data_IF_247962409482
#
_entry.id   IF_247962409482
#
_cell.length_a   1.000
_cell.length_b   1.000
_cell.length_c   1.000
_cell.angle_alpha   90.00
_cell.angle_beta   90.00
_cell.angle_gamma   90.00
#
_symmetry.space_group_name_H-M   'P 1'
#
loop_
_entity.id
_entity.type
_entity.pdbx_description
1 polymer ?
#
# COMPACT_ATOMS: atom_id res chain seq x y z
N UNK A 1 7.32 3.93 7.96
CA UNK A 1 7.14 5.98 7.67
C UNK A 1 5.87 6.29 7.21
N UNK A 2 5.63 7.36 7.92
CA UNK A 2 3.95 7.76 7.93
C UNK A 2 4.34 9.47 7.60
N UNK A 3 3.43 9.60 6.81
CA UNK A 3 3.22 10.96 7.24
C UNK A 3 1.50 11.55 7.37
N UNK A 4 1.30 10.57 8.32
CA UNK A 4 -0.17 10.47 8.25
C UNK A 4 -1.22 9.78 6.86
N UNK A 5 -1.54 10.37 6.11
CA UNK A 5 -1.78 9.98 4.84
C UNK A 5 -0.65 10.66 3.43
N UNK A 6 -1.00 9.92 2.76
CA UNK A 6 0.13 10.49 1.61
C UNK A 6 0.33 9.15 0.61
N UNK A 7 1.32 9.47 -0.37
CA UNK A 7 1.87 8.49 -1.72
C UNK A 7 2.84 9.37 -2.40
N UNK A 8 3.63 8.69 -3.21
CA UNK A 8 4.21 9.36 -4.90
C UNK A 8 4.72 8.44 -5.76
N UNK A 9 4.58 8.66 -6.61
CA UNK A 9 5.07 8.15 -8.10
C UNK A 9 6.14 8.75 -8.84
N UNK A 10 7.17 8.47 -8.81
CA UNK A 10 8.42 8.36 -9.56
C UNK A 10 8.31 7.99 -11.09
N UNK A 11 8.92 8.71 -11.80
CA UNK A 11 8.84 8.75 -13.21
C UNK A 11 10.27 9.31 -13.59
N UNK A 12 10.51 8.78 -15.11
CA UNK A 12 11.84 9.29 -15.90
C UNK A 12 10.90 10.04 -17.08
N UNK A 13 9.86 9.53 -17.21
CA UNK A 13 9.31 10.26 -18.79
C UNK A 13 8.60 11.48 -18.15
N UNK A 14 9.05 12.41 -18.84
CA UNK A 14 9.04 14.04 -18.32
C UNK A 14 7.02 14.20 -19.20
N UNK A 15 6.57 13.77 -20.04
CA UNK A 15 4.79 13.72 -20.31
C UNK A 15 4.25 13.27 -18.97
N UNK A 16 4.62 12.12 -18.55
CA UNK A 16 3.69 11.66 -17.68
C UNK A 16 3.92 12.68 -16.46
N UNK A 17 5.27 13.04 -16.34
CA UNK A 17 5.82 13.70 -14.92
C UNK A 17 4.72 14.74 -15.03
N UNK A 18 4.67 15.53 -16.01
CA UNK A 18 3.44 16.65 -16.63
C UNK A 18 2.45 16.30 -15.88
N UNK A 19 1.61 15.44 -16.20
CA UNK A 19 0.44 14.64 -16.31
C UNK A 19 0.08 14.60 -14.69
N UNK A 20 0.75 13.86 -13.99
CA UNK A 20 0.60 13.35 -12.82
C UNK A 20 0.80 14.85 -12.31
N UNK A 21 1.68 16.06 -12.51
CA UNK A 21 1.30 17.09 -11.53
C UNK A 21 0.52 18.11 -12.23
N UNK A 22 -0.21 18.17 -13.23
CA UNK A 22 -1.43 18.46 -13.24
C UNK A 22 -2.61 17.91 -12.51
N UNK A 23 -2.89 16.45 -13.29
CA UNK A 23 -3.84 15.66 -11.91
C UNK A 23 -3.82 15.83 -10.65
N UNK A 24 -2.53 15.98 -9.97
CA UNK A 24 -2.24 16.51 -8.29
C UNK A 24 -2.75 17.79 -7.90
N UNK A 25 -2.73 18.68 -8.84
CA UNK A 25 -3.52 20.50 -8.93
C UNK A 25 -4.81 20.50 -9.63
N UNK A 26 -5.62 19.89 -9.44
CA UNK A 26 -6.65 20.09 -9.61
C UNK A 26 -7.12 20.24 -11.12
N UNK A 27 -5.85 19.02 -11.77
CA UNK A 27 -5.74 19.09 -13.72
C UNK A 27 -5.05 20.80 -14.07
N UNK A 28 -4.74 21.47 -13.69
CA UNK A 28 -4.56 22.66 -14.00
C UNK A 28 -3.25 22.32 -15.23
N UNK A 29 -3.18 23.66 -15.96
CA UNK A 29 -2.14 23.44 -17.36
C UNK A 29 -0.94 24.56 -16.97
N UNK A 30 -0.50 24.50 -15.88
CA UNK A 30 0.70 25.49 -15.00
C UNK A 30 2.02 24.21 -15.12
N UNK A 31 2.93 24.37 -15.84
CA UNK A 31 4.02 23.71 -16.26
C UNK A 31 5.81 24.69 -15.37
N UNK A 32 5.18 25.22 -14.66
CA UNK A 32 6.43 25.80 -13.81
C UNK A 32 7.07 24.68 -12.79
N UNK A 33 8.05 24.62 -12.70
CA UNK A 33 8.93 24.01 -11.64
C UNK A 33 8.83 24.79 -10.67
N UNK A 34 7.39 24.07 -9.81
CA UNK A 34 7.10 24.31 -8.60
C UNK A 34 8.39 24.65 -7.48
N UNK A 35 8.79 25.29 -6.97
CA UNK A 35 10.25 25.36 -6.55
C UNK A 35 11.32 26.21 -6.93
N UNK A 36 11.29 27.10 -7.66
CA UNK A 36 11.72 28.13 -8.36
C UNK A 36 10.71 29.50 -8.55
N UNK A 37 10.88 29.93 -6.68
CA UNK A 37 10.02 31.35 -6.74
C UNK A 37 8.95 31.55 -7.48
N UNK A 38 7.46 30.66 -6.56
CA UNK A 38 6.50 30.90 -7.39
C UNK A 38 5.90 32.26 -8.04
N UNK A 39 5.01 31.61 -9.68
CA UNK A 39 4.42 32.55 -10.54
C UNK A 39 4.61 34.24 -9.51
N UNK A 40 6.00 34.80 -9.52
CA UNK A 40 6.04 36.19 -9.38
C UNK A 40 5.54 37.33 -9.97
N UNK A 41 4.81 37.93 -9.91
CA UNK A 41 4.24 39.63 -10.54
C UNK A 41 5.22 40.15 -11.60
N UNK A 42 6.03 39.85 -10.70
CA UNK A 42 7.31 40.53 -12.46
C UNK A 42 7.39 39.63 -13.64
N UNK A 43 6.42 38.60 -13.65
CA UNK A 43 6.68 37.63 -15.07
C UNK A 43 7.90 36.95 -15.21
N UNK A 44 8.89 36.90 -14.12
CA UNK A 44 10.14 35.98 -14.49
C UNK A 44 9.95 34.47 -14.40
N UNK A 45 8.89 33.81 -13.49
CA UNK A 45 9.11 32.99 -13.90
C UNK A 45 8.89 31.79 -15.06
N UNK A 46 8.03 32.32 -16.48
CA UNK A 46 7.63 31.13 -17.31
C UNK A 46 6.90 32.54 -18.56
N UNK A 47 7.01 33.28 -18.10
CA UNK A 47 6.76 34.48 -19.59
C UNK A 47 5.37 34.12 -20.42
N UNK A 48 4.42 33.25 -20.53
CA UNK A 48 3.54 32.68 -20.25
C UNK A 48 2.55 32.73 -19.64
N UNK A 49 2.26 33.17 -18.90
CA UNK A 49 1.32 33.35 -17.44
C UNK A 49 0.00 33.93 -18.33
N UNK A 50 0.45 35.15 -19.39
CA UNK A 50 -1.06 35.85 -19.82
C UNK A 50 -0.71 35.87 -21.80
N UNK A 51 -1.56 34.68 -21.81
CA UNK A 51 -1.69 34.53 -23.33
C UNK A 51 -2.78 33.48 -23.83
N UNK A 52 -3.02 33.44 -25.02
CA UNK A 52 -4.67 32.90 -25.64
C UNK A 52 -4.73 31.13 -25.20
N UNK A 53 -4.68 30.96 -23.76
CA UNK A 53 -4.87 29.86 -23.33
C UNK A 53 -5.91 29.16 -23.74
N UNK A 54 -7.05 29.57 -23.89
CA UNK A 54 -8.49 28.77 -23.90
C UNK A 54 -8.78 28.97 -26.10
N UNK A 55 -8.56 27.90 -26.39
CA UNK A 55 -8.22 27.79 -27.99
C UNK A 55 -9.53 28.10 -28.17
N UNK A 56 -10.86 28.13 -28.05
CA UNK A 56 -11.94 28.39 -27.96
C UNK A 56 -12.40 30.11 -28.09
N UNK A 57 -11.63 30.81 -27.37
CA UNK A 57 -11.62 32.21 -27.34
C UNK A 57 -9.94 32.83 -27.76
N UNK A 58 -9.74 32.47 -28.90
CA UNK A 58 -8.53 33.15 -29.44
C UNK A 58 -8.58 34.32 -28.84
N UNK A 59 -9.19 35.03 -29.12
CA UNK A 59 -8.53 36.85 -28.80
C UNK A 59 -8.32 36.82 -27.17
N UNK A 60 -9.14 36.34 -26.49
CA UNK A 60 -8.70 35.86 -24.70
C UNK A 60 -7.93 35.98 -23.81
N UNK A 61 -7.20 37.00 -23.65
CA UNK A 61 -5.84 36.98 -22.25
C UNK A 61 -6.42 36.23 -21.35
N UNK A 62 -5.74 34.97 -20.97
CA UNK A 62 -5.73 34.34 -19.75
C UNK A 62 -4.84 34.15 -18.99
N UNK A 63 -5.04 34.07 -17.54
CA UNK A 63 -4.12 33.47 -17.10
C UNK A 63 -4.40 31.87 -17.16
N UNK A 64 -2.99 31.17 -17.40
CA UNK A 64 -3.17 29.91 -17.17
C UNK A 64 -2.96 29.16 -16.41
N UNK A 65 -2.80 29.66 -14.87
CA UNK A 65 -2.78 29.11 -13.50
C UNK A 65 -4.45 28.64 -13.37
N UNK A 66 -5.37 29.01 -14.24
CA UNK A 66 -6.58 28.87 -14.47
C UNK A 66 -7.48 28.21 -15.50
N UNK A 67 -6.60 27.49 -16.36
CA UNK A 67 -6.67 26.81 -17.55
C UNK A 67 -6.16 25.07 -17.21
N UNK A 68 -7.24 24.19 -16.84
CA UNK A 68 -7.56 23.07 -16.61
C UNK A 68 -7.79 22.43 -17.59
N UNK A 69 -6.73 21.32 -17.88
CA UNK A 69 -6.29 20.58 -19.31
C UNK A 69 -6.73 19.11 -19.22
N UNK A 70 -6.50 18.74 -17.32
CA UNK A 70 -7.30 17.22 -17.17
C UNK A 70 -8.30 17.24 -15.93
N UNK A 71 -9.14 16.12 -15.71
CA UNK A 71 -9.78 16.52 -15.00
C UNK A 71 -8.88 15.74 -13.57
N UNK A 72 -8.89 16.80 -12.83
CA UNK A 72 -7.76 16.24 -11.47
C UNK A 72 -8.22 16.78 -10.09
N UNK A 73 -7.10 16.25 -9.04
CA UNK A 73 -8.11 16.36 -8.04
C UNK A 73 -6.75 17.58 -6.83
N UNK A 74 -7.26 17.53 -5.76
CA UNK A 74 -6.71 18.36 -4.85
C UNK A 74 -5.37 17.28 -3.84
N UNK A 75 -4.34 16.23 -4.80
CA UNK A 75 -3.55 15.90 -3.58
C UNK A 75 -2.47 16.43 -3.43
N UNK A 76 -2.05 17.32 -2.91
CA UNK A 76 -0.97 18.41 -2.88
C UNK A 76 -0.38 17.78 -1.24
N UNK A 77 0.72 17.98 -1.04
CA UNK A 77 1.12 17.52 0.20
C UNK A 77 1.23 19.04 0.88
N UNK A 78 1.19 18.99 2.57
CA UNK A 78 1.05 20.21 3.22
C UNK A 78 2.31 20.10 3.87
N UNK A 79 2.68 20.98 5.14
CA UNK A 79 3.92 21.51 5.13
C UNK A 79 3.80 20.88 6.39
N UNK A 80 2.49 20.44 7.15
CA UNK A 80 2.64 20.13 8.49
C UNK A 80 3.08 17.60 8.27
N UNK A 81 2.61 17.99 6.76
CA UNK A 81 2.86 16.33 6.15
C UNK A 81 4.35 16.21 6.10
N UNK A 82 5.15 17.39 5.34
CA UNK A 82 6.46 17.74 5.72
C UNK A 82 7.20 17.50 6.86
N UNK A 83 6.56 18.20 7.40
CA UNK A 83 7.44 18.20 9.41
C UNK A 83 7.41 16.58 9.60
N UNK A 84 6.24 16.09 9.78
CA UNK A 84 6.31 14.97 10.24
C UNK A 84 7.38 13.58 9.64
N UNK A 85 7.28 13.88 8.08
CA UNK A 85 8.05 13.01 7.58
C UNK A 85 9.19 13.09 7.53
N UNK A 86 9.82 14.30 8.15
CA UNK A 86 11.35 14.64 8.65
C UNK A 86 11.70 13.76 10.28
N UNK A 87 10.72 13.61 10.87
CA UNK A 87 10.80 12.95 12.38
C UNK A 87 10.74 11.70 11.95
N UNK A 88 10.25 11.19 11.03
CA UNK A 88 10.00 9.31 10.49
C UNK A 88 11.06 9.25 9.61
N UNK A 89 11.66 9.94 8.96
CA UNK A 89 12.92 9.83 8.35
C UNK A 89 14.29 9.09 9.40
N UNK A 90 14.23 10.24 10.69
CA UNK A 90 15.00 9.94 12.03
C UNK A 90 15.18 8.32 12.68
N UNK A 91 13.57 7.91 12.32
CA UNK A 91 13.78 6.93 12.48
C UNK A 91 13.92 5.19 11.83
N UNK A 92 13.92 5.61 10.54
CA UNK A 92 13.59 4.91 9.46
C UNK A 92 14.57 3.57 9.77
N UNK A 93 15.72 3.61 9.96
CA UNK A 93 16.95 2.56 9.83
C UNK A 93 15.99 1.37 11.28
N UNK A 94 15.51 1.98 12.51
CA UNK A 94 15.54 0.97 13.91
C UNK A 94 13.97 0.28 12.80
N UNK A 95 13.17 1.37 12.27
CA UNK A 95 12.09 0.52 11.79
C UNK A 95 12.28 -0.71 11.08
N UNK A 96 12.69 -0.14 9.88
CA UNK A 96 13.65 -1.51 9.06
C UNK A 96 13.92 -2.46 9.48
N UNK A 97 15.28 -2.44 10.74
CA UNK A 97 15.50 -3.41 11.26
C UNK A 97 14.93 -4.42 12.47
N UNK A 98 13.64 -3.23 12.70
CA UNK A 98 12.87 -4.34 13.60
C UNK A 98 12.02 -4.83 12.85
N UNK A 99 11.10 -4.48 11.55
CA UNK A 99 10.67 -5.09 10.30
C UNK A 99 11.34 -6.80 10.46
N UNK A 100 12.48 -6.39 9.79
CA UNK A 100 13.12 -7.57 9.45
C UNK A 100 13.16 -8.68 10.16
N UNK A 101 13.47 -8.62 11.65
CA UNK A 101 13.71 -9.17 12.66
C UNK A 101 12.33 -9.82 13.37
N UNK A 102 11.43 -8.96 13.00
CA UNK A 102 9.78 -9.40 13.50
C UNK A 102 9.46 -10.45 12.43
N UNK A 103 9.70 -10.25 11.11
CA UNK A 103 9.74 -11.36 10.06
C UNK A 103 10.21 -12.72 10.14
N UNK A 104 11.42 -12.38 10.35
CA UNK A 104 12.44 -13.32 10.48
C UNK A 104 12.09 -14.59 11.93
N UNK A 105 11.13 -13.74 13.10
CA UNK A 105 10.76 -14.68 14.01
C UNK A 105 9.58 -15.17 13.68
N UNK A 106 8.45 -14.57 13.28
CA UNK A 106 7.37 -15.24 12.69
C UNK A 106 7.81 -16.07 11.79
N UNK A 107 8.59 -15.82 10.56
CA UNK A 107 9.11 -16.49 9.53
C UNK A 107 9.87 -18.28 10.13
N UNK A 108 10.18 -18.21 11.37
CA UNK A 108 10.84 -19.33 12.17
C UNK A 108 9.36 -20.22 13.08
N UNK A 109 9.07 -19.33 13.39
CA UNK A 109 7.23 -19.67 13.95
C UNK A 109 6.42 -20.57 12.58
N UNK A 110 6.42 -20.23 11.43
CA UNK A 110 5.50 -20.69 10.70
C UNK A 110 6.33 -22.31 10.06
N UNK A 111 7.55 -21.82 9.86
CA UNK A 111 8.28 -22.65 8.93
C UNK A 111 8.41 -24.14 9.65
N UNK A 112 8.37 -24.16 10.62
CA UNK A 112 7.79 -25.68 11.41
C UNK A 112 6.31 -26.73 10.50
N UNK A 113 5.58 -25.50 10.19
CA UNK A 113 4.55 -26.19 9.99
C UNK A 113 4.15 -25.89 8.30
N UNK A 114 5.38 -26.26 7.25
CA UNK A 114 5.22 -25.44 6.02
C UNK A 114 4.34 -26.27 5.47
N UNK A 115 3.74 -27.30 5.82
CA UNK A 115 3.16 -28.31 5.23
C UNK A 115 2.05 -28.18 5.25
N UNK A 116 0.83 -27.20 5.81
CA UNK A 116 -0.01 -26.11 6.21
C UNK A 116 -0.36 -24.88 5.35
N UNK A 117 0.77 -24.65 5.06
CA UNK A 117 0.79 -22.93 4.88
C UNK A 117 1.83 -22.65 3.39
N UNK A 118 1.37 -21.81 2.38
CA UNK A 118 2.26 -21.10 2.19
C UNK A 118 2.96 -19.90 2.94
N UNK A 119 4.56 -19.69 2.78
CA UNK A 119 4.74 -18.31 3.55
C UNK A 119 5.77 -17.71 2.02
N UNK A 120 5.51 -16.54 2.29
CA UNK A 120 6.41 -15.80 1.94
C UNK A 120 7.57 -15.53 1.75
N UNK A 121 8.68 -15.90 0.84
CA UNK A 121 9.97 -15.64 0.86
C UNK A 121 10.04 -14.44 0.43
N UNK A 122 11.29 -13.79 0.58
CA UNK A 122 12.58 -12.50 0.15
C UNK A 122 12.79 -13.23 -1.09
N UNK A 123 12.99 -12.55 -2.45
CA UNK A 123 13.22 -12.49 -3.65
C UNK A 123 14.51 -12.38 -3.36
N UNK A 124 15.77 -13.27 -4.19
CA UNK A 124 17.41 -13.17 -3.95
C UNK A 124 18.02 -11.56 -4.67
N UNK A 125 17.38 -10.63 -4.89
CA UNK A 125 17.71 -9.45 -5.24
C UNK A 125 16.56 -8.56 -4.52
N UNK A 126 15.97 -9.01 -3.69
CA UNK A 126 15.20 -7.74 -2.66
C UNK A 126 15.86 -7.84 -1.69
N UNK A 127 15.64 -6.37 -0.85
CA UNK A 127 16.01 -6.56 0.57
C UNK A 127 14.41 -5.44 1.21
N UNK A 128 13.88 -6.75 1.70
CA UNK A 128 12.49 -6.29 1.74
C UNK A 128 12.54 -5.98 3.07
N UNK A 129 11.70 -4.28 3.49
CA UNK A 129 11.17 -4.07 4.88
C UNK A 129 9.43 -4.31 4.71
N UNK A 130 9.54 -5.70 5.30
CA UNK A 130 8.69 -6.43 5.26
C UNK A 130 7.13 -5.34 6.03
N UNK A 131 6.48 -5.17 5.50
CA UNK A 131 5.08 -4.30 6.26
C UNK A 131 4.40 -5.05 7.12
N UNK A 132 3.94 -6.67 6.49
CA UNK A 132 3.34 -7.76 7.47
C UNK A 132 4.22 -8.78 7.09
N UNK A 133 3.52 -9.87 8.00
CA UNK A 133 3.62 -11.17 7.40
C UNK A 133 2.45 -12.20 6.83
N UNK A 134 2.54 -12.87 5.90
CA UNK A 134 1.59 -13.56 5.19
C UNK A 134 1.71 -14.81 5.80
N UNK A 135 0.19 -15.08 5.85
CA UNK A 135 -0.32 -16.38 6.03
C UNK A 135 -1.43 -17.25 5.15
N UNK A 136 -1.15 -17.63 4.04
CA UNK A 136 -1.92 -18.86 3.57
C UNK A 136 -2.14 -20.52 3.86
N UNK A 137 -3.26 -20.54 4.32
CA UNK A 137 -3.58 -21.91 4.75
C UNK A 137 -3.68 -22.30 3.43
N UNK A 138 -3.37 -23.74 3.16
CA UNK A 138 -3.16 -24.30 1.85
C UNK A 138 -4.48 -25.02 2.31
N UNK A 139 -4.79 -25.94 1.00
CA UNK A 139 -6.12 -26.82 1.42
C UNK A 139 -6.41 -27.90 1.40
N UNK A 140 -4.90 -28.56 1.62
CA UNK A 140 -5.08 -30.12 2.36
C UNK A 140 -4.67 -29.74 3.96
N UNK A 141 -4.47 -28.78 4.50
CA UNK A 141 -4.41 -28.17 5.74
C UNK A 141 -5.94 -29.05 6.75
N UNK A 142 -5.47 -29.48 7.81
CA UNK A 142 -6.66 -30.43 8.55
C UNK A 142 -7.48 -29.13 9.46
N UNK A 143 -7.61 -27.68 8.79
CA UNK A 143 -8.11 -26.96 9.46
C UNK A 143 -8.08 -25.49 8.68
N UNK A 144 -9.61 -24.86 8.38
CA UNK A 144 -9.34 -23.99 7.66
C UNK A 144 -9.33 -22.40 8.49
N UNK A 145 -8.96 -21.63 7.68
CA UNK A 145 -8.00 -20.37 7.54
C UNK A 145 -8.87 -19.65 9.13
N UNK A 146 -10.40 -19.47 9.24
CA UNK A 146 -11.11 -19.33 10.15
C UNK A 146 -10.79 -19.45 11.22
N UNK A 147 -10.34 -21.19 11.58
CA UNK A 147 -10.26 -21.63 12.62
C UNK A 147 -8.93 -20.81 13.36
N UNK A 148 -7.92 -20.78 12.83
CA UNK A 148 -6.66 -19.85 13.18
C UNK A 148 -6.46 -18.67 13.34
N UNK A 149 -7.34 -17.62 12.92
CA UNK A 149 -8.03 -16.37 13.40
C UNK A 149 -8.49 -15.91 14.34
N UNK A 150 -9.44 -16.90 14.39
CA UNK A 150 -10.29 -16.94 16.16
C UNK A 150 -9.32 -17.56 16.83
N UNK A 151 -8.70 -18.36 16.83
CA UNK A 151 -7.61 -18.46 18.10
C UNK A 151 -6.36 -17.81 18.15
N UNK A 152 -5.80 -17.00 17.40
CA UNK A 152 -4.99 -16.09 16.97
C UNK A 152 -5.90 -14.30 17.95
N UNK A 153 -7.00 -14.16 17.64
CA UNK A 153 -7.75 -13.06 18.44
C UNK A 153 -8.52 -13.46 19.13
N UNK A 154 -8.35 -14.31 20.02
CA UNK A 154 -9.51 -15.08 20.96
C UNK A 154 -7.82 -14.71 22.11
N UNK A 155 -6.60 -14.98 21.88
CA UNK A 155 -5.67 -14.94 22.75
C UNK A 155 -4.58 -13.15 22.01
N UNK A 156 -5.64 -12.17 21.36
CA UNK A 156 -5.21 -10.83 21.94
C UNK A 156 -4.27 -10.89 20.92
N UNK A 157 -3.75 -11.73 19.83
CA UNK A 157 -3.24 -11.22 18.47
C UNK A 157 -3.88 -11.26 17.53
N UNK A 158 -3.79 -9.93 16.69
CA UNK A 158 -4.70 -8.89 16.26
C UNK A 158 -4.45 -10.10 14.98
N UNK A 159 -5.37 -10.12 14.07
CA UNK A 159 -5.02 -10.53 12.72
C UNK A 159 -5.27 -9.52 11.44
N UNK A 160 -5.13 -9.38 10.46
CA UNK A 160 -5.80 -8.54 9.20
C UNK A 160 -5.87 -9.73 7.66
N UNK A 161 -7.22 -9.94 7.09
CA UNK A 161 -7.41 -9.86 5.75
C UNK A 161 -5.79 -9.47 4.79
N UNK A 162 -5.66 -10.34 3.86
CA UNK A 162 -4.93 -9.87 2.72
C UNK A 162 -5.54 -9.12 1.85
N UNK A 163 -5.65 -7.39 2.56
CA UNK A 163 -5.88 -6.42 1.42
C UNK A 163 -7.75 -6.65 1.12
N UNK A 164 -8.04 -6.31 0.89
CA UNK A 164 -9.55 -7.00 -0.20
C UNK A 164 -9.72 -8.30 -0.79
N UNK A 165 -8.71 -9.02 -1.07
CA UNK A 165 -8.12 -10.05 -1.81
C UNK A 165 -8.88 -9.61 -3.39
N UNK A 166 -9.67 -10.38 -3.76
CA UNK A 166 -10.66 -9.95 -5.12
C UNK A 166 -11.37 -8.92 -5.13
N UNK A 167 -11.13 -7.86 -5.43
CA UNK A 167 -11.92 -6.61 -5.61
C UNK A 167 -13.85 -7.10 -6.35
N UNK A 168 -13.28 -8.21 -7.40
CA UNK A 168 -14.76 -8.28 -7.61
C UNK A 168 -16.02 -9.03 -6.73
N UNK A 169 -15.68 -9.47 -5.90
CA UNK A 169 -16.21 -10.22 -4.70
C UNK A 169 -17.11 -9.20 -3.98
N UNK A 170 -16.77 -7.74 -4.20
CA UNK A 170 -16.98 -6.76 -3.35
C UNK A 170 -18.50 -5.87 -3.79
N UNK A 171 -19.38 -5.84 -3.34
CA UNK A 171 -20.70 -4.80 -3.95
C UNK A 171 -20.26 -3.70 -4.60
N UNK A 172 -19.31 -3.03 -4.70
CA UNK A 172 -19.21 -1.70 -5.23
C UNK A 172 -18.94 -2.02 -6.86
N UNK A 173 -17.96 -3.44 -7.41
CA UNK A 173 -17.35 -3.64 -8.49
C UNK A 173 -18.50 -4.66 -9.42
N UNK A 174 -19.64 -4.87 -8.53
CA UNK A 174 -20.84 -5.55 -8.94
C UNK A 174 -21.03 -5.30 -10.46
N UNK A 175 -21.02 -4.24 -11.13
CA UNK A 175 -21.40 -3.88 -12.74
C UNK A 175 -19.67 -4.68 -13.75
N UNK A 176 -18.60 -4.75 -12.63
CA UNK A 176 -17.52 -5.26 -13.80
C UNK A 176 -17.45 -6.99 -13.55
N UNK A 177 -18.01 -7.31 -12.55
CA UNK A 177 -17.95 -8.68 -12.03
C UNK A 177 -18.72 -9.88 -13.44
N UNK A 178 -20.37 -8.53 -13.81
CA UNK A 178 -20.55 -9.11 -15.05
C UNK A 178 -20.00 -9.45 -15.90
N UNK A 179 -18.87 -8.74 -16.45
CA UNK A 179 -17.94 -9.11 -17.51
C UNK A 179 -17.06 -10.58 -17.29
N UNK A 180 -17.10 -11.13 -16.57
CA UNK A 180 -16.41 -12.07 -16.16
C UNK A 180 -17.58 -13.73 -16.07
N UNK A 181 -17.16 -14.84 -16.70
CA UNK A 181 -18.21 -15.52 -16.54
C UNK A 181 -17.75 -16.54 -14.99
N UNK A 182 -17.01 -16.63 -14.85
CA UNK A 182 -16.94 -17.08 -13.48
C UNK A 182 -15.48 -16.62 -13.01
N UNK A 183 -15.61 -15.51 -11.84
CA UNK A 183 -14.56 -14.69 -11.44
C UNK A 183 -13.66 -16.13 -10.50
N UNK A 184 -14.50 -16.75 -10.04
CA UNK A 184 -13.65 -17.95 -8.96
C UNK A 184 -12.18 -18.82 -10.08
N UNK A 185 -12.64 -19.07 -11.60
CA UNK A 185 -12.09 -19.44 -12.31
C UNK A 185 -10.74 -19.22 -12.66
N UNK A 186 -11.41 -18.14 -13.26
CA UNK A 186 -10.72 -17.30 -14.31
C UNK A 186 -9.52 -16.35 -13.27
N UNK A 187 -9.59 -16.17 -11.98
CA UNK A 187 -8.54 -15.51 -10.77
C UNK A 187 -8.56 -16.50 -9.81
N UNK A 188 -8.06 -17.59 -9.79
CA UNK A 188 -7.78 -18.81 -8.79
C UNK A 188 -6.71 -17.94 -7.49
N UNK A 189 -5.77 -17.65 -8.04
CA UNK A 189 -4.78 -16.77 -7.05
C UNK A 189 -5.43 -15.81 -6.82
N UNK A 190 -6.40 -14.97 -7.06
CA UNK A 190 -7.01 -13.91 -6.07
C UNK A 190 -8.28 -15.17 -5.28
N UNK A 191 -8.89 -15.63 -5.58
CA UNK A 191 -9.48 -16.68 -4.94
C UNK A 191 -8.94 -16.96 -3.40
N UNK A 192 -7.36 -17.84 -4.06
CA UNK A 192 -6.83 -18.45 -2.40
C UNK A 192 -6.74 -16.96 -1.47
N UNK A 193 -6.12 -16.03 -2.47
CA UNK A 193 -5.77 -14.67 -1.51
C UNK A 193 -7.07 -14.40 -0.77
N UNK A 194 -7.63 -14.37 -1.20
CA UNK A 194 -9.43 -13.63 -0.62
C UNK A 194 -9.72 -15.44 0.78
N UNK A 195 -9.55 -16.25 0.35
CA UNK A 195 -10.21 -16.91 1.24
C UNK A 195 -9.33 -17.88 2.07
N UNK A 196 -7.98 -17.71 2.05
CA UNK A 196 -6.77 -18.59 2.56
C UNK A 196 -5.91 -17.52 3.48
N UNK A 197 -5.81 -16.36 2.82
CA UNK A 197 -4.99 -15.55 3.35
C UNK A 197 -4.71 -14.71 4.28
N UNK A 198 -4.34 -14.10 5.67
CA UNK A 198 -4.24 -13.34 6.55
C UNK A 198 -3.03 -12.69 6.76
N UNK A 199 -2.98 -12.06 7.40
CA UNK A 199 -1.70 -11.49 7.66
C UNK A 199 -1.36 -11.08 9.39
N UNK A 200 -0.31 -10.96 9.94
CA UNK A 200 0.38 -10.73 10.76
C UNK A 200 0.93 -9.74 11.02
N UNK A 201 1.27 -8.98 11.85
CA UNK A 201 2.14 -7.38 12.10
C UNK A 201 3.70 -7.39 11.82
N UNK A 202 4.24 -6.79 11.41
CA UNK A 202 5.72 -6.95 11.71
C UNK A 202 6.28 -5.37 12.38
N UNK A 203 5.26 -4.89 13.36
CA UNK A 203 5.56 -3.42 13.78
C UNK A 203 6.38 -3.44 14.83
N UNK A 204 7.12 -2.32 14.74
CA UNK A 204 8.46 -2.05 15.46
C UNK A 204 8.00 -2.29 16.88
N UNK A 205 6.64 -1.61 17.24
CA UNK A 205 6.81 -2.34 18.70
C UNK A 205 6.15 -3.73 19.85
N UNK A 206 6.51 -4.78 18.45
CA UNK A 206 6.38 -6.25 19.01
C UNK A 206 8.12 -6.25 19.93
N UNK A 207 7.89 -6.44 20.92
CA UNK A 207 8.90 -7.16 21.78
C UNK A 207 9.34 -9.04 21.75
N UNK A 208 10.38 -9.32 22.01
CA UNK A 208 10.73 -10.48 22.26
C UNK A 208 9.77 -11.40 23.47
N UNK A 209 9.02 -10.93 24.40
CA UNK A 209 8.07 -11.66 25.13
C UNK A 209 6.58 -11.58 23.89
N UNK A 210 5.79 -10.78 23.36
CA UNK A 210 5.43 -11.05 22.10
C UNK A 210 5.14 -11.92 21.61
N UNK A 211 6.88 -11.63 20.96
CA UNK A 211 6.65 -12.56 19.73
C UNK A 211 6.98 -14.42 20.49
N UNK A 212 7.21 -14.33 21.47
CA UNK A 212 7.25 -15.57 22.22
C UNK A 212 5.80 -15.72 22.05
N UNK A 213 4.78 -14.82 23.06
CA UNK A 213 3.31 -15.60 22.83
C UNK A 213 2.90 -15.99 21.60
N UNK A 214 3.06 -15.02 20.47
CA UNK A 214 2.86 -15.50 19.55
C UNK A 214 3.13 -16.80 19.24
N UNK A 215 4.31 -17.22 19.25
CA UNK A 215 4.90 -18.86 18.94
C UNK A 215 4.10 -19.81 19.58
N UNK A 216 4.11 -19.65 20.93
CA UNK A 216 2.84 -20.37 21.76
C UNK A 216 1.37 -20.89 21.76
N UNK A 217 0.84 -19.29 21.23
CA UNK A 217 -0.33 -19.47 20.81
C UNK A 217 -0.58 -20.49 19.71
N UNK A 218 0.74 -20.04 18.53
CA UNK A 218 0.59 -20.74 16.97
C UNK A 218 0.87 -21.84 17.36
N UNK A 219 1.66 -22.63 18.44
CA UNK A 219 2.10 -23.79 18.67
C UNK A 219 0.77 -24.88 18.97
N UNK A 220 0.63 -23.65 20.10
CA UNK A 220 -0.59 -24.53 20.80
C UNK A 220 -1.63 -25.14 19.74
N UNK A 221 -2.30 -24.15 19.03
CA UNK A 221 -3.11 -24.40 17.98
C UNK A 221 -2.72 -25.52 16.90
N UNK A 222 -1.71 -25.68 16.32
CA UNK A 222 -0.98 -26.51 15.52
C UNK A 222 -0.97 -28.18 16.25
N UNK A 223 -0.72 -28.08 17.56
CA UNK A 223 -0.55 -29.16 18.38
C UNK A 223 -2.31 -29.93 18.67
N UNK A 224 -3.11 -29.24 18.91
CA UNK A 224 -4.28 -29.54 18.78
C UNK A 224 -5.14 -30.01 17.49
N UNK A 225 -4.61 -29.36 16.41
CA UNK A 225 -4.80 -30.03 15.06
C UNK A 225 -3.77 -31.18 14.65
N UNK A 226 -3.23 -31.92 15.40
CA UNK A 226 -2.15 -32.80 14.74
C UNK A 226 -0.82 -32.50 14.28
N UNK A 227 -0.40 -31.33 14.49
CA UNK A 227 0.76 -31.19 14.45
C UNK A 227 1.42 -31.61 15.36
N UNK A 228 2.97 -31.68 14.75
CA UNK A 228 4.26 -32.59 15.56
C UNK A 228 5.51 -31.31 16.11
#
# INVERSE_FOLDING_TARGET
MTTAEGGYVATDDPKLFRTLNSLRDWGRDCYCNIGKAGCVLDGTACGERFKNWIPELPDLIYDHRYVYREIGYNLKPIEIQGALGLEQMKKLGDMEAARRLNYRSLFNIFEKYKDWFYISEELKLADTCWFCFLVTVKEDAPFVKQDLIDHLENNKIQTRPYCAGNLLYHPAYKDLKVKYNNVCEEFPVSKIATTSSFFLGTFIGIDKEDMKKIGNVVNNFMIMRGGK
#
